data_IF_692923501996
#
_entry.id   IF_692923501996
#
_cell.length_a   1.000
_cell.length_b   1.000
_cell.length_c   1.000
_cell.angle_alpha   90.00
_cell.angle_beta   90.00
_cell.angle_gamma   90.00
#
_symmetry.space_group_name_H-M   'P 1'
#
loop_
_entity.id
_entity.type
_entity.pdbx_description
1 polymer ?
#
# COMPACT_ATOMS: atom_id res chain seq x y z
N UNK A 1 10.85 14.29 4.86
CA UNK A 1 10.40 13.14 4.96
C UNK A 1 9.48 12.49 3.36
N UNK A 2 9.90 11.22 2.93
CA UNK A 2 9.49 11.24 1.47
C UNK A 2 8.52 10.45 2.18
N UNK A 3 7.11 10.79 1.66
CA UNK A 3 5.73 9.99 1.69
C UNK A 3 5.06 9.35 0.52
N UNK A 4 4.58 8.04 0.66
CA UNK A 4 3.84 7.49 -0.33
C UNK A 4 2.47 7.66 -0.13
N UNK A 5 1.56 7.61 -0.74
CA UNK A 5 0.36 7.61 -1.10
C UNK A 5 -0.27 6.19 -1.62
N UNK A 6 -1.03 5.69 -1.02
CA UNK A 6 -1.61 4.26 -1.00
C UNK A 6 -2.58 4.28 -1.00
N UNK A 7 -4.10 3.84 -2.40
CA UNK A 7 -5.00 4.64 -2.28
C UNK A 7 -6.18 3.27 -2.70
N UNK A 8 -5.78 2.39 -2.69
CA UNK A 8 -6.69 0.96 -2.36
C UNK A 8 -6.65 0.37 -0.62
N UNK A 9 -7.70 1.45 -0.19
CA UNK A 9 -7.27 1.85 1.19
C UNK A 9 -7.76 -0.01 1.82
N UNK A 10 -8.53 -0.62 1.95
CA UNK A 10 -8.92 -2.30 2.36
C UNK A 10 -7.50 -2.48 2.31
N UNK A 11 -6.84 -3.01 1.42
CA UNK A 11 -5.28 -3.49 0.75
C UNK A 11 -3.92 -2.69 1.33
N UNK A 12 -4.26 -1.66 2.03
CA UNK A 12 -3.07 -0.88 2.30
C UNK A 12 -3.12 -1.08 4.01
N UNK A 13 -4.84 -1.32 4.75
CA UNK A 13 -5.00 -1.40 5.86
C UNK A 13 -4.44 -2.78 6.32
N UNK A 14 -4.37 -4.07 5.17
CA UNK A 14 -4.09 -5.28 5.24
C UNK A 14 -2.27 -5.11 5.06
N UNK A 15 -1.86 -4.79 4.69
CA UNK A 15 -0.58 -4.78 4.54
C UNK A 15 0.04 -4.10 5.66
N UNK A 16 -0.44 -2.53 6.55
CA UNK A 16 -0.02 -2.12 7.37
C UNK A 16 -0.15 -3.02 8.84
N UNK A 17 -1.21 -3.77 8.86
CA UNK A 17 -1.33 -4.92 10.13
C UNK A 17 -0.45 -5.96 10.36
N UNK A 18 0.06 -6.39 8.55
CA UNK A 18 0.55 -7.72 8.24
C UNK A 18 1.90 -7.05 8.86
N UNK A 19 2.47 -6.69 8.46
CA UNK A 19 4.21 -5.90 8.31
C UNK A 19 4.01 -4.74 9.70
N UNK A 20 2.92 -4.71 10.43
CA UNK A 20 3.13 -3.68 11.79
C UNK A 20 3.66 -2.21 11.07
N UNK A 21 3.35 -1.35 9.96
CA UNK A 21 3.69 -0.47 9.92
C UNK A 21 2.90 0.27 11.25
N UNK A 22 4.01 1.47 11.46
CA UNK A 22 3.94 2.13 12.22
C UNK A 22 3.64 3.47 12.02
N UNK A 23 4.29 4.09 11.37
CA UNK A 23 4.54 5.78 10.71
C UNK A 23 3.31 5.77 9.20
N UNK A 24 2.05 5.49 9.45
CA UNK A 24 0.89 6.10 8.52
C UNK A 24 0.20 7.32 8.72
N UNK A 25 -0.35 8.27 8.15
CA UNK A 25 -1.09 8.95 7.65
C UNK A 25 -2.44 8.99 7.58
N UNK A 26 -3.79 8.79 7.59
CA UNK A 26 -4.54 8.88 6.82
C UNK A 26 -5.22 10.16 6.49
N UNK A 27 -5.22 10.36 5.28
CA UNK A 27 -5.21 11.31 4.58
C UNK A 27 -7.02 11.89 4.16
N UNK A 28 -7.36 10.71 3.39
CA UNK A 28 -9.17 10.77 3.38
C UNK A 28 -9.47 9.29 3.34
N UNK A 29 -10.52 8.72 3.55
CA UNK A 29 -11.36 7.53 3.32
C UNK A 29 -10.74 7.01 2.26
N UNK A 30 -10.24 7.01 1.27
CA UNK A 30 -9.54 6.39 0.06
C UNK A 30 -8.15 6.09 0.10
N UNK A 31 -7.33 7.28 0.85
CA UNK A 31 -5.97 7.37 1.00
C UNK A 31 -5.33 8.01 1.40
N UNK A 32 -4.30 6.40 2.19
CA UNK A 32 -3.52 6.72 3.39
C UNK A 32 -1.90 6.54 2.85
N UNK A 33 -1.49 7.46 3.51
CA UNK A 33 0.32 8.27 3.54
C UNK A 33 1.34 6.97 4.41
N UNK A 34 2.06 6.06 4.10
CA UNK A 34 3.10 5.45 4.68
C UNK A 34 4.49 6.37 4.48
N UNK A 35 5.48 6.39 5.58
CA UNK A 35 6.38 6.47 4.81
C UNK A 35 7.45 5.60 3.72
N UNK A 36 8.11 6.35 2.79
CA UNK A 36 9.09 5.56 1.68
C UNK A 36 9.79 4.20 2.66
N UNK A 37 10.60 5.06 3.15
CA UNK A 37 10.56 3.52 4.03
C UNK A 37 9.87 2.27 4.10
N UNK A 38 8.82 2.58 4.89
CA UNK A 38 7.86 1.32 5.16
C UNK A 38 7.35 0.92 3.54
N UNK A 39 7.24 1.61 2.87
CA UNK A 39 6.33 1.11 1.39
C UNK A 39 7.71 0.43 0.95
N UNK A 40 8.82 0.56 0.79
CA UNK A 40 10.03 0.15 0.33
C UNK A 40 10.14 -1.55 1.22
N UNK A 41 10.11 -1.46 2.20
CA UNK A 41 10.03 -2.98 3.88
C UNK A 41 9.18 -4.18 3.31
N UNK A 42 7.88 -3.09 3.00
CA UNK A 42 6.85 -4.15 2.54
C UNK A 42 7.19 -4.52 0.78
N UNK A 43 7.72 -3.58 0.23
CA UNK A 43 7.95 -4.29 -1.15
C UNK A 43 8.83 -5.14 -1.31
N UNK A 44 10.18 -4.98 -0.54
CA UNK A 44 11.13 -5.99 -0.61
C UNK A 44 10.54 -7.58 0.49
N UNK A 45 9.43 -7.19 1.04
CA UNK A 45 9.39 -8.18 2.02
C UNK A 45 8.39 -9.35 1.34
N UNK A 46 7.32 -8.79 0.50
CA UNK A 46 6.28 -9.08 -0.30
C UNK A 46 7.05 -10.18 -1.51
N UNK A 47 6.38 -11.43 -2.08
CA UNK A 47 6.76 -12.20 -3.30
C UNK A 47 6.45 -11.28 -4.15
N UNK A 48 5.06 -10.77 -3.67
CA UNK A 48 4.14 -10.61 -5.23
C UNK A 48 4.64 -8.86 -5.33
N UNK A 49 5.58 -8.16 -6.02
CA UNK A 49 6.07 -6.72 -6.02
C UNK A 49 4.96 -5.85 -6.68
N UNK A 50 4.22 -6.34 -7.16
CA UNK A 50 3.32 -5.44 -8.13
C UNK A 50 1.89 -5.25 -7.20
N UNK A 51 1.70 -5.91 -6.80
CA UNK A 51 0.46 -5.89 -5.75
C UNK A 51 0.66 -5.05 -4.63
N UNK A 52 1.94 -4.56 -3.90
CA UNK A 52 2.18 -3.27 -3.39
C UNK A 52 2.57 -2.34 -4.37
N UNK A 53 2.93 -2.25 -5.56
CA UNK A 53 2.95 -1.41 -6.46
C UNK A 53 1.47 -0.78 -6.77
N UNK A 54 0.48 -1.66 -7.18
CA UNK A 54 -0.58 -1.90 -7.19
C UNK A 54 -1.63 -0.77 -6.04
N UNK A 55 -0.93 -0.83 -5.03
CA UNK A 55 -1.57 -0.03 -3.76
C UNK A 55 -1.30 1.57 -4.17
N UNK A 56 -0.45 1.85 -4.77
CA UNK A 56 -0.03 3.08 -5.54
C UNK A 56 -0.49 3.81 -6.44
N UNK A 57 -1.25 2.82 -7.01
CA UNK A 57 -1.79 3.05 -8.49
C UNK A 57 -3.31 3.87 -7.90
N UNK A 58 -3.85 4.76 -8.29
CA UNK A 58 -5.40 5.02 -8.31
C UNK A 58 -6.36 4.03 -9.06
N UNK A 59 -7.36 3.81 -8.42
CA UNK A 59 -8.03 2.95 -8.58
C UNK A 59 -9.04 2.69 -10.08
N UNK A 60 -7.95 2.37 -10.99
CA UNK A 60 -8.63 2.48 -12.38
C UNK A 60 -8.51 0.95 -13.14
N UNK A 61 -7.57 0.24 -12.52
CA UNK A 61 -7.16 -1.54 -12.92
C UNK A 61 -7.57 -2.05 -11.59
N UNK A 62 -8.46 -2.92 -11.70
CA UNK A 62 -8.73 -4.24 -10.47
C UNK A 62 -7.78 -5.17 -11.16
N UNK A 63 -7.01 -5.44 -10.43
CA UNK A 63 -6.16 -6.26 -10.79
C UNK A 63 -7.06 -7.63 -10.52
N UNK A 64 -7.59 -7.66 -11.71
CA UNK A 64 -8.65 -8.87 -11.82
C UNK A 64 -7.76 -10.39 -11.35
N UNK A 65 -8.41 -10.82 -10.55
CA UNK A 65 -8.26 -12.41 -10.29
C UNK A 65 -8.99 -13.19 -10.80
N UNK A 66 -7.77 -13.56 -12.04
CA UNK A 66 -8.01 -14.69 -12.86
C UNK A 66 -8.54 -15.94 -11.86
N UNK A 67 -9.37 -16.27 -11.44
CA UNK A 67 -9.60 -17.83 -11.09
C UNK A 67 -9.75 -18.50 -12.52
#
# INVERSE_FOLDING_TARGET
MTTVALKNIIDTWNMIEKYNVIAYREVDATTVEVAECDYNRMLNATKNKEYIKNLRRENGMMAGHNF
#
